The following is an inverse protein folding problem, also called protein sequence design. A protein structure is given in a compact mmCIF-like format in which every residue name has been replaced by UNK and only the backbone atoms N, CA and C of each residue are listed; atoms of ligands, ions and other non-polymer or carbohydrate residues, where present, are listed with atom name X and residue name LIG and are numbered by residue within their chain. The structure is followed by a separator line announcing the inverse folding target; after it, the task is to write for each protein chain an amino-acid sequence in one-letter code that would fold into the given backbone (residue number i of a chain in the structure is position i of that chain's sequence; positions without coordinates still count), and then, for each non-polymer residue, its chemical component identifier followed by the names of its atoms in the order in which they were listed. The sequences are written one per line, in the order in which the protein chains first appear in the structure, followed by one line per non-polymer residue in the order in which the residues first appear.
data_IF_009918594406
#
_entry.id   IF_009918594406
#
_cell.length_a   1.000
_cell.length_b   1.000
_cell.length_c   1.000
_cell.angle_alpha   90.00
_cell.angle_beta   90.00
_cell.angle_gamma   90.00
#
_symmetry.space_group_name_H-M   'P 1'
#
loop_
_entity.id
_entity.type
_entity.pdbx_description
1 polymer ?
#
# COMPACT_ATOMS: atom_id res chain seq x y z
N UNK A 1 -15.69 -3.98 -10.04
CA UNK A 1 -14.19 -4.62 -9.97
C UNK A 1 -13.64 -4.11 -9.17
N UNK A 2 -12.77 -4.83 -8.13
CA UNK A 2 -11.82 -4.54 -7.11
C UNK A 2 -11.04 -5.14 -6.58
N UNK A 3 -9.66 -4.68 -7.26
CA UNK A 3 -8.04 -5.69 -7.29
C UNK A 3 -7.34 -5.11 -6.11
N UNK A 4 -6.71 -5.77 -5.08
CA UNK A 4 -6.09 -5.38 -4.32
C UNK A 4 -4.35 -6.09 -4.59
N UNK A 5 -3.53 -5.26 -4.59
CA UNK A 5 -2.42 -5.71 -4.55
C UNK A 5 -1.76 -5.60 -3.64
N UNK A 6 -1.22 -6.43 -2.30
CA UNK A 6 -0.19 -6.09 -1.12
C UNK A 6 1.49 -6.17 -1.15
N UNK A 7 2.19 -5.17 -1.64
CA UNK A 7 3.73 -5.60 -1.66
C UNK A 7 3.65 -4.70 -0.54
N UNK A 8 5.21 -4.94 -0.09
CA UNK A 8 6.15 -5.19 1.17
C UNK A 8 5.91 -3.41 1.67
N UNK A 9 6.09 -2.41 0.91
CA UNK A 9 5.96 -1.00 1.62
C UNK A 9 4.80 -0.12 1.18
N UNK A 10 3.54 -1.02 0.30
CA UNK A 10 2.77 0.15 -0.34
C UNK A 10 1.22 -1.05 -0.53
N UNK A 11 -0.05 -0.89 -0.71
CA UNK A 11 -1.21 -1.50 -0.91
C UNK A 11 -1.36 -0.51 -1.94
N UNK A 12 -2.13 -0.97 -2.80
CA UNK A 12 -2.01 -0.99 -4.93
C UNK A 12 -3.75 -1.36 -4.43
N UNK A 13 -4.67 -0.60 -5.36
CA UNK A 13 -6.08 -0.78 -5.87
C UNK A 13 -6.18 -0.20 -7.05
N UNK A 14 -6.56 -1.55 -8.04
CA UNK A 14 -7.67 -1.03 -9.26
C UNK A 14 -9.37 -1.55 -8.69
N UNK A 15 -10.03 -0.26 -9.24
CA UNK A 15 -11.17 -0.30 -8.97
C UNK A 15 -12.19 0.80 -9.69
N UNK A 16 -13.66 0.37 -9.76
CA UNK A 16 -14.33 1.18 -10.58
C UNK A 16 -15.51 1.74 -9.51
N UNK A 17 -15.54 1.78 -8.31
CA UNK A 17 -16.13 2.26 -6.94
C UNK A 17 -15.90 2.59 -5.90
N UNK A 18 -14.96 2.83 -5.83
CA UNK A 18 -14.19 3.38 -4.52
C UNK A 18 -14.13 4.98 -4.36
N UNK A 19 -15.02 5.84 -3.52
CA UNK A 19 -15.06 6.97 -3.15
C UNK A 19 -14.59 7.02 -2.04
N UNK A 20 -13.39 8.34 -1.38
CA UNK A 20 -13.27 8.62 -0.27
C UNK A 20 -14.01 10.17 0.24
N UNK A 21 -14.69 10.22 1.35
CA UNK A 21 -14.73 11.88 1.88
C UNK A 21 -13.88 11.73 2.84
N UNK A 22 -13.72 13.26 2.94
CA UNK A 22 -12.56 13.98 3.38
C UNK A 22 -11.75 13.12 4.70
N UNK A 23 -10.19 12.74 4.64
CA UNK A 23 -9.63 12.36 5.19
C UNK A 23 -8.60 12.43 5.34
N UNK A 24 -7.29 11.90 6.25
CA UNK A 24 -6.10 12.47 5.86
C UNK A 24 -5.44 10.93 6.77
N UNK A 25 -4.47 10.46 6.39
CA UNK A 25 -3.30 9.60 6.83
C UNK A 25 -1.78 9.42 6.91
N UNK A 26 -1.07 8.95 7.05
CA UNK A 26 0.16 8.85 7.59
C UNK A 26 0.98 8.56 6.25
N UNK A 27 0.46 7.85 4.82
CA UNK A 27 0.84 7.35 3.85
C UNK A 27 0.87 8.55 3.06
N UNK A 28 1.65 8.15 1.99
CA UNK A 28 1.75 9.30 0.56
C UNK A 28 0.97 8.37 -0.46
N UNK A 29 -0.19 9.12 -1.22
CA UNK A 29 -0.98 8.61 -2.09
C UNK A 29 -0.96 8.74 -3.45
N UNK A 30 -0.47 7.84 -3.92
CA UNK A 30 -1.06 7.93 -5.59
C UNK A 30 -2.41 7.64 -6.31
N UNK A 31 -3.18 8.70 -7.29
CA UNK A 31 -4.35 7.99 -8.02
C UNK A 31 -3.81 8.50 -9.47
N UNK A 32 -4.41 7.83 -10.60
CA UNK A 32 -4.52 7.84 -11.75
C UNK A 32 -6.29 7.12 -12.26
N UNK A 33 -6.55 8.40 -12.81
CA UNK A 33 -7.76 7.28 -13.30
C UNK A 33 -7.37 6.99 -15.31
N UNK A 34 -8.06 5.75 -15.32
CA UNK A 34 -8.10 5.66 -16.46
C UNK A 34 -8.49 5.76 -17.57
N UNK A 35 -9.65 6.08 -17.45
CA UNK A 35 -10.67 6.77 -18.37
C UNK A 35 -10.57 8.32 -18.81
N UNK A 36 -10.59 8.89 -17.30
CA UNK A 36 -10.68 10.91 -17.64
C UNK A 36 -9.63 11.13 -16.30
N UNK A 37 -10.31 12.19 -15.93
CA UNK A 37 -9.95 12.73 -14.97
C UNK A 37 -10.71 12.45 -13.24
N UNK A 38 -10.06 12.29 -12.42
CA UNK A 38 -11.16 12.29 -11.19
C UNK A 38 -11.17 13.50 -10.72
N UNK A 39 -12.07 14.08 -9.66
CA UNK A 39 -12.46 14.89 -8.95
C UNK A 39 -11.87 14.72 -7.72
N UNK A 40 -10.59 15.52 -7.11
CA UNK A 40 -9.59 15.38 -5.91
C UNK A 40 -9.74 16.38 -5.22
N UNK A 41 -10.00 16.44 -4.10
CA UNK A 41 -10.01 18.00 -3.14
C UNK A 41 -8.84 17.88 -2.24
N UNK A 42 -7.79 18.40 -2.27
CA UNK A 42 -6.93 18.36 -1.53
C UNK A 42 -6.94 19.66 -0.65
N UNK A 43 -7.26 19.79 0.64
CA UNK A 43 -7.55 20.80 1.52
C UNK A 43 -8.67 21.74 1.33
N UNK A 44 -8.26 22.91 0.07
CA UNK A 44 -9.62 23.44 -0.02
C UNK A 44 -9.42 23.23 -1.30
N UNK A 45 -9.07 22.94 -2.44
CA UNK A 45 -8.64 23.27 -3.53
C UNK A 45 -9.23 21.47 -3.98
N UNK A 46 -9.91 22.32 -5.15
CA UNK A 46 -10.58 21.07 -6.00
C UNK A 46 -10.23 20.93 -7.40
N UNK A 47 -9.33 19.80 -7.74
CA UNK A 47 -8.54 19.39 -8.82
C UNK A 47 -8.69 18.49 -9.95
N UNK A 48 -9.06 18.81 -11.24
CA UNK A 48 -9.78 17.36 -12.23
C UNK A 48 -8.18 17.18 -12.57
N UNK A 49 -7.77 15.65 -12.56
CA UNK A 49 -6.52 15.73 -13.10
C UNK A 49 -6.69 14.20 -12.98
N UNK A 50 -6.19 13.78 -13.86
CA UNK A 50 -5.57 12.46 -14.48
C UNK A 50 -4.70 11.39 -13.42
N UNK A 51 -3.78 11.88 -13.05
CA UNK A 51 -2.86 11.10 -12.07
C UNK A 51 -2.45 12.60 -11.33
N UNK A 52 -2.10 12.06 -10.31
CA UNK A 52 -1.42 12.72 -8.84
C UNK A 52 -0.91 12.26 -7.69
N UNK A 53 0.00 12.96 -6.50
CA UNK A 53 0.16 12.26 -5.61
C UNK A 53 0.09 13.53 -4.48
N UNK A 54 -0.52 12.76 -4.01
CA UNK A 54 -1.14 13.27 -2.89
C UNK A 54 -0.05 13.46 -1.39
N UNK A 55 0.68 14.35 -0.77
CA UNK A 55 1.31 13.92 0.37
C UNK A 55 0.96 13.52 1.53
N UNK A 56 1.78 12.57 2.59
CA UNK A 56 1.04 12.22 4.15
C UNK A 56 0.64 13.59 4.53
N UNK A 57 -0.32 13.19 5.85
CA UNK A 57 -1.10 14.10 6.31
C UNK A 57 -1.81 15.23 6.12
N UNK A 58 -1.67 14.98 4.47
CA UNK A 58 -2.61 16.09 4.20
C UNK A 58 -4.16 15.88 4.17
N UNK A 59 -5.13 17.04 3.93
CA UNK A 59 -6.97 16.62 4.35
C UNK A 59 -6.86 16.44 2.89
N UNK A 60 -7.57 15.22 1.90
CA UNK A 60 -7.70 14.99 1.27
C UNK A 60 -9.21 14.33 1.06
N UNK A 61 -10.16 14.44 -0.22
CA UNK A 61 -11.26 13.31 -0.56
C UNK A 61 -10.85 13.47 -2.23
N UNK A 62 -11.83 11.84 -2.74
CA UNK A 62 -11.76 12.24 -4.22
C UNK A 62 -13.12 11.47 -4.85
N UNK A 63 -13.63 11.48 -5.36
CA UNK A 63 -15.01 11.06 -6.04
C UNK A 63 -14.55 10.56 -7.54
N UNK A 64 -14.43 9.40 -7.97
CA UNK A 64 -14.23 8.34 -9.12
C UNK A 64 -15.28 8.54 -9.72
N UNK A 65 -16.86 8.95 -9.62
CA UNK A 65 -17.88 8.61 -10.53
C UNK A 65 -18.23 7.53 -11.33
N UNK A 66 -17.76 6.15 -10.98
CA UNK A 66 -17.38 5.01 -11.18
C UNK A 66 -16.52 4.84 -11.95
N UNK A 67 -16.01 5.60 -12.66
CA UNK A 67 -14.42 5.49 -13.50
C UNK A 67 -13.40 4.53 -13.02
N UNK A 68 -12.93 3.60 -13.81
CA UNK A 68 -11.90 2.85 -13.70
C UNK A 68 -10.78 3.79 -13.20
N UNK A 69 -10.20 3.46 -11.56
CA UNK A 69 -8.88 4.44 -11.43
C UNK A 69 -8.31 3.40 -10.48
N UNK A 70 -7.01 3.50 -10.51
CA UNK A 70 -5.90 2.90 -9.53
C UNK A 70 -5.92 3.84 -8.41
N UNK A 71 -5.60 3.65 -7.41
CA UNK A 71 -4.70 3.90 -6.44
C UNK A 71 -3.65 3.31 -5.30
N UNK A 72 -3.09 3.91 -4.73
CA UNK A 72 -1.41 3.44 -4.27
C UNK A 72 -1.50 4.13 -3.05
N UNK A 73 -1.60 3.04 -1.30
CA UNK A 73 -1.05 4.23 -0.39
C UNK A 73 0.59 3.34 -0.12
N UNK A 74 1.48 4.27 0.04
CA UNK A 74 2.80 3.97 -0.23
C UNK A 74 3.33 4.70 1.32
N UNK A 75 4.39 3.94 1.88
CA UNK A 75 4.68 4.22 3.06
C UNK A 75 5.94 5.21 2.81
N UNK A 76 6.05 6.23 3.53
CA UNK A 76 6.98 7.58 3.49
C UNK A 76 8.52 7.08 3.97
N UNK A 77 8.52 6.16 4.40
CA UNK A 77 10.20 6.01 5.10
C UNK A 77 10.30 4.73 4.04
N UNK A 78 9.84 3.92 3.13
CA UNK A 78 10.61 3.37 2.12
C UNK A 78 11.02 4.10 1.09
N UNK A 79 12.14 3.53 0.89
CA UNK A 79 13.11 3.77 -0.45
C UNK A 79 12.47 4.80 -1.16
N UNK A 80 11.25 4.13 -1.97
CA UNK A 80 10.62 5.03 -3.36
C UNK A 80 9.43 6.25 -1.95
N UNK A 81 8.98 5.94 -0.88
CA UNK A 81 8.29 6.97 -0.18
C UNK A 81 9.46 8.17 0.31
N UNK A 82 10.49 7.88 0.01
CA UNK A 82 11.75 8.71 0.36
C UNK A 82 11.93 9.81 -0.46
N UNK A 83 12.00 8.89 -1.77
CA UNK A 83 12.17 9.46 -2.88
C UNK A 83 11.18 10.28 -3.28
N UNK A 84 9.89 10.07 -3.32
CA UNK A 84 8.63 10.79 -3.65
C UNK A 84 8.23 11.68 -2.34
N UNK A 85 8.95 11.73 -1.09
CA UNK A 85 9.21 13.16 -0.19
C UNK A 85 9.84 14.11 -0.84
N UNK A 86 11.01 13.80 -1.48
CA UNK A 86 11.59 14.80 -2.44
C UNK A 86 11.04 15.63 -3.35
N UNK A 87 10.55 15.35 -4.15
CA UNK A 87 9.41 15.49 -5.08
C UNK A 87 8.01 16.37 -4.11
N UNK A 88 7.50 15.90 -3.34
CA UNK A 88 6.51 16.46 -2.74
C UNK A 88 7.19 17.68 -2.55
N UNK A 89 8.20 17.59 -1.69
CA UNK A 89 8.84 18.68 -0.54
C UNK A 89 8.16 19.38 0.72
N UNK A 90 7.51 20.64 0.40
CA UNK A 90 6.29 21.33 1.30
C UNK A 90 5.17 21.49 0.37
N UNK A 91 4.69 20.42 -0.47
CA UNK A 91 3.85 20.51 -1.25
C UNK A 91 2.46 19.88 -0.64
N UNK A 92 1.83 20.09 -0.83
CA UNK A 92 0.65 19.36 0.07
C UNK A 92 0.15 18.12 -1.41
N UNK A 93 0.54 18.34 -2.79
CA UNK A 93 0.44 17.50 -3.95
C UNK A 93 1.40 17.84 -5.02
N UNK A 94 1.22 17.15 -5.78
CA UNK A 94 1.87 17.12 -7.02
C UNK A 94 1.44 16.59 -8.54
N UNK A 95 0.91 17.33 -9.51
CA UNK A 95 0.00 16.63 -10.86
C UNK A 95 1.29 15.76 -11.77
N UNK A 96 0.91 14.70 -11.85
CA UNK A 96 2.16 14.56 -12.81
C UNK A 96 1.84 14.34 -14.39
N UNK A 97 2.19 14.93 -15.17
CA UNK A 97 2.47 15.67 -16.47
C UNK A 97 1.31 14.30 -17.59
N UNK A 98 0.63 14.85 -18.09
CA UNK A 98 -0.39 13.91 -19.28
C UNK A 98 0.41 13.12 -19.99
N UNK A 99 1.57 13.48 -20.51
CA UNK A 99 2.45 12.56 -21.37
C UNK A 99 2.72 10.95 -20.91
N UNK A 100 3.29 11.39 -19.73
CA UNK A 100 3.49 10.50 -17.89
C UNK A 100 2.57 9.38 -18.26
N UNK A 101 1.21 10.69 -17.41
CA UNK A 101 0.03 9.55 -16.98
C UNK A 101 -0.26 9.02 -18.37
N UNK A 102 -0.39 9.33 -19.30
CA UNK A 102 -1.04 8.57 -20.49
C UNK A 102 -0.24 7.03 -20.73
N UNK A 103 0.86 6.86 -20.55
CA UNK A 103 2.01 5.95 -20.87
C UNK A 103 1.36 5.00 -19.81
N UNK A 104 1.33 5.41 -18.44
CA UNK A 104 0.68 4.19 -17.06
C UNK A 104 -0.56 3.96 -17.51
N UNK A 105 -1.71 5.12 -18.17
CA UNK A 105 -3.33 4.39 -18.46
C UNK A 105 -3.40 3.30 -19.22
N UNK A 106 -2.23 3.06 -20.21
CA UNK A 106 -1.51 1.66 -21.26
C UNK A 106 -1.60 0.94 -20.40
N UNK A 107 -0.46 1.12 -19.69
CA UNK A 107 0.19 -0.45 -18.60
C UNK A 107 -1.13 -1.06 -17.60
N UNK A 108 -1.80 -0.16 -17.07
CA UNK A 108 -3.03 0.17 -15.94
C UNK A 108 -4.34 -0.70 -16.51
N UNK A 109 -4.31 -0.17 -17.45
CA UNK A 109 -5.56 -1.11 -18.85
C UNK A 109 -5.47 -2.83 -19.18
N UNK A 110 -4.28 -3.30 -19.41
CA UNK A 110 -3.87 -4.52 -18.87
C UNK A 110 -3.83 -4.76 -17.67
N UNK A 111 -3.55 -4.45 -16.47
CA UNK A 111 -4.02 -4.72 -15.02
C UNK A 111 -5.74 -4.74 -14.63
N UNK A 112 -6.67 -4.82 -15.80
CA UNK A 112 -7.80 -4.71 -15.85
C UNK A 112 -8.65 -6.07 -15.94
N UNK A 113 -8.09 -6.80 -17.19
CA UNK A 113 -7.89 -7.99 -17.84
C UNK A 113 -6.61 -9.19 -17.19
N UNK A 114 -5.57 -8.45 -16.73
CA UNK A 114 -4.94 -9.73 -15.99
C UNK A 114 -4.51 -9.31 -14.61
N UNK A 115 -4.86 -10.18 -13.84
CA UNK A 115 -4.52 -10.07 -12.76
C UNK A 115 -2.99 -10.70 -11.83
N UNK A 116 -2.23 -10.61 -12.53
CA UNK A 116 -0.72 -11.57 -11.88
C UNK A 116 -0.02 -10.38 -11.56
N UNK A 117 0.81 -10.85 -10.77
CA UNK A 117 2.45 -9.96 -10.04
C UNK A 117 3.58 -9.52 -11.32
N UNK A 118 3.74 -9.92 -12.63
CA UNK A 118 4.18 -9.53 -13.58
C UNK A 118 3.67 -8.39 -14.02
N UNK A 119 2.14 -8.49 -14.52
CA UNK A 119 1.46 -7.19 -14.70
C UNK A 119 1.64 -5.77 -13.63
N UNK A 120 1.08 -6.17 -12.49
CA UNK A 120 1.57 -5.35 -11.89
C UNK A 120 3.30 -4.95 -11.45
N UNK A 121 4.12 -5.44 -11.85
CA UNK A 121 5.35 -4.87 -11.58
C UNK A 121 5.91 -4.07 -12.57
N UNK A 122 5.26 -4.29 -13.71
CA UNK A 122 5.46 -3.53 -15.03
C UNK A 122 4.74 -2.24 -15.05
N UNK A 123 3.85 -2.23 -14.48
CA UNK A 123 2.86 -1.08 -13.96
C UNK A 123 3.87 -0.11 -12.98
N UNK A 124 4.30 -0.68 -11.69
CA UNK A 124 4.98 -0.63 -11.13
C UNK A 124 6.14 0.30 -11.58
N UNK A 125 6.76 -0.64 -11.76
CA UNK A 125 8.18 0.23 -12.57
C UNK A 125 8.17 1.34 -13.54
N UNK A 126 7.35 1.30 -14.16
CA UNK A 126 6.64 2.47 -15.07
C UNK A 126 6.19 3.92 -14.42
N UNK A 127 5.73 3.31 -13.15
CA UNK A 127 4.88 4.51 -12.40
C UNK A 127 6.46 5.32 -11.46
N UNK A 128 7.54 4.56 -11.53
CA UNK A 128 8.40 5.12 -10.70
C UNK A 128 9.35 5.55 -11.49
N UNK A 129 9.57 5.29 -13.08
CA UNK A 129 9.77 5.90 -14.13
C UNK A 129 9.31 7.35 -14.44
N UNK A 130 8.24 7.22 -14.25
CA UNK A 130 7.75 8.83 -14.30
C UNK A 130 7.62 9.62 -13.46
N UNK A 131 8.60 9.47 -12.01
CA UNK A 131 9.14 10.54 -10.93
C UNK A 131 10.59 10.19 -11.39
N UNK A 132 11.29 9.63 -12.28
CA UNK A 132 12.70 9.75 -12.22
C UNK A 132 13.01 8.82 -11.32
N UNK A 133 12.47 8.15 -11.17
CA UNK A 133 12.79 7.14 -9.74
C UNK A 133 13.33 5.65 -10.08
N UNK A 134 14.47 5.33 -10.56
CA UNK A 134 15.16 3.96 -11.14
C UNK A 134 14.47 2.67 -10.17
N UNK A 135 13.74 1.90 -10.87
CA UNK A 135 13.38 0.42 -10.21
C UNK A 135 14.36 -0.23 -10.26
N UNK A 136 14.88 -0.47 -9.09
CA UNK A 136 15.62 -1.74 -8.64
C UNK A 136 15.11 -3.25 -8.16
N UNK A 137 15.04 -4.25 -8.37
CA UNK A 137 14.61 -5.17 -7.85
C UNK A 137 15.53 -5.62 -7.00
N UNK A 138 15.32 -5.34 -5.61
CA UNK A 138 15.93 -5.11 -4.35
C UNK A 138 16.55 -7.12 -4.33
N UNK A 139 17.18 -7.40 -3.88
CA UNK A 139 17.98 -8.95 -3.72
C UNK A 139 18.33 -8.72 -2.06
N UNK A 140 17.59 -9.01 -1.37
CA UNK A 140 17.56 -8.89 -0.03
C UNK A 140 18.55 -10.09 0.64
N UNK A 141 18.78 -9.92 1.86
CA UNK A 141 19.76 -10.48 2.40
C UNK A 141 19.23 -11.65 2.82
N UNK A 142 19.55 -13.12 2.82
CA UNK A 142 19.38 -14.48 3.16
C UNK A 142 18.52 -14.32 4.86
N UNK A 143 18.90 -13.83 5.32
CA UNK A 143 18.34 -13.57 6.89
C UNK A 143 17.06 -13.07 7.01
N UNK A 144 16.88 -11.91 5.92
CA UNK A 144 15.69 -11.10 5.08
C UNK A 144 14.57 -12.01 4.40
N UNK A 145 15.18 -12.67 3.95
CA UNK A 145 14.41 -13.52 3.40
C UNK A 145 13.95 -14.67 4.41
N UNK A 146 14.71 -15.39 5.00
CA UNK A 146 14.50 -16.54 5.74
C UNK A 146 13.27 -15.68 6.64
N UNK A 147 13.49 -14.60 7.35
CA UNK A 147 12.61 -14.18 8.30
C UNK A 147 11.15 -13.63 7.70
N UNK A 148 10.92 -12.99 6.44
CA UNK A 148 9.78 -12.98 5.90
C UNK A 148 9.17 -14.37 5.66
N UNK A 149 10.10 -15.62 5.31
CA UNK A 149 9.37 -16.45 5.27
C UNK A 149 8.76 -17.50 6.74
N UNK A 150 9.29 -17.47 7.90
CA UNK A 150 9.03 -17.80 8.91
C UNK A 150 7.76 -16.93 9.55
N UNK A 151 7.52 -15.21 9.02
CA UNK A 151 6.39 -14.64 9.59
C UNK A 151 5.18 -15.37 8.51
N UNK A 152 5.88 -15.71 7.52
CA UNK A 152 4.76 -16.38 6.11
C UNK A 152 3.47 -17.97 6.57
N UNK A 153 4.75 -18.07 7.71
CA UNK A 153 4.70 -19.15 8.17
C UNK A 153 3.64 -19.99 9.61
N UNK A 154 4.02 -18.95 10.29
CA UNK A 154 3.78 -18.41 11.46
C UNK A 154 1.88 -18.12 11.19
N UNK A 155 1.83 -19.11 12.50
CA UNK A 155 0.02 -19.39 12.77
C UNK A 155 -0.06 -18.10 14.29
N UNK A 156 0.85 -18.16 14.81
CA UNK A 156 1.07 -17.39 16.03
C UNK A 156 -0.24 -16.24 16.30
N UNK A 157 -0.39 -15.79 16.99
CA UNK A 157 -1.17 -14.29 17.44
C UNK A 157 -0.25 -13.21 17.68
N UNK A 158 1.25 -14.05 18.24
CA UNK A 158 1.99 -12.77 18.46
C UNK A 158 3.47 -13.07 17.54
N UNK A 159 3.53 -11.72 17.23
CA UNK A 159 5.08 -12.28 16.55
C UNK A 159 6.61 -11.53 17.69
N UNK A 160 6.91 -12.35 18.15
CA UNK A 160 8.45 -11.93 18.90
C UNK A 160 9.44 -11.57 18.06
N UNK A 161 9.89 -10.31 17.92
CA UNK A 161 11.13 -10.08 17.01
C UNK A 161 12.28 -11.20 17.64
N UNK A 162 12.44 -11.14 19.14
CA UNK A 162 13.46 -11.66 19.81
C UNK A 162 13.68 -12.92 19.44
N UNK A 163 12.27 -13.90 19.54
CA UNK A 163 12.44 -15.12 18.61
C UNK A 163 12.74 -15.63 17.18
N UNK A 164 12.28 -14.62 16.44
CA UNK A 164 12.51 -14.53 15.01
C UNK A 164 14.23 -14.47 15.11
N UNK A 165 14.37 -13.22 15.85
CA UNK A 165 16.28 -12.96 15.77
C UNK A 165 17.01 -14.43 16.32
N UNK A 166 16.47 -15.01 17.47
CA UNK A 166 17.23 -15.90 18.15
C UNK A 166 17.13 -17.07 16.90
N UNK A 167 16.11 -17.56 16.01
CA UNK A 167 16.13 -18.60 14.72
C UNK A 167 16.99 -17.86 13.80
N UNK A 168 17.38 -16.83 13.77
CA UNK A 168 18.63 -16.44 12.77
C UNK A 168 19.85 -15.86 13.05
N UNK A 169 20.29 -16.98 15.06
CA UNK A 169 21.29 -16.13 15.54
C UNK A 169 21.91 -14.92 15.69
N UNK A 170 21.25 -14.05 15.69
CA UNK A 170 21.39 -12.20 15.63
C UNK A 170 20.36 -11.69 16.82
N UNK A 171 20.93 -10.60 17.38
CA UNK A 171 20.33 -9.59 18.11
C UNK A 171 18.75 -9.14 17.36
N UNK A 172 17.98 -8.92 18.06
CA UNK A 172 16.65 -8.32 17.84
C UNK A 172 16.60 -7.10 17.40
N UNK A 173 17.85 -6.05 17.69
CA UNK A 173 18.01 -5.20 17.07
C UNK A 173 18.81 -5.22 15.92
N UNK A 174 20.08 -5.85 15.92
CA UNK A 174 20.47 -6.41 14.69
C UNK A 174 19.42 -6.66 13.27
N UNK A 175 18.28 -7.91 13.95
CA UNK A 175 17.43 -7.81 13.01
C UNK A 175 16.63 -6.57 12.50
N UNK A 176 16.18 -5.65 13.39
CA UNK A 176 15.45 -4.58 13.08
C UNK A 176 16.02 -3.25 12.36
N UNK A 177 17.23 -3.59 12.58
CA UNK A 177 18.23 -2.80 11.70
C UNK A 177 18.75 -3.33 10.24
N UNK A 178 18.72 -3.97 9.47
CA UNK A 178 19.28 -4.87 8.69
C UNK A 178 17.96 -4.74 7.81
N UNK A 179 16.73 -4.72 8.59
CA UNK A 179 15.40 -4.96 7.92
C UNK A 179 15.15 -4.07 7.40
N UNK A 180 15.22 -2.64 8.01
CA UNK A 180 15.16 -1.20 7.58
C UNK A 180 16.11 -0.79 6.61
N UNK A 181 16.94 -1.21 6.91
CA UNK A 181 18.30 -0.85 6.04
C UNK A 181 17.93 -1.69 5.07
N UNK A 182 17.34 -2.83 4.59
CA UNK A 182 17.29 -3.47 3.31
C UNK A 182 15.63 -3.33 2.47
N UNK A 183 14.72 -3.23 3.85
CA UNK A 183 13.27 -3.10 2.95
C UNK A 183 13.16 -1.58 2.86
N UNK A 184 13.79 -0.65 3.99
CA UNK A 184 13.20 0.37 3.79
C UNK A 184 12.02 1.23 4.73
N UNK A 185 11.35 0.04 5.61
CA UNK A 185 10.46 0.33 6.12
C UNK A 185 10.81 -0.27 7.67
N UNK A 186 10.54 0.67 8.97
CA UNK A 186 10.80 -0.01 10.33
C UNK A 186 9.85 -1.91 10.41
N UNK A 187 11.22 -2.74 10.87
CA UNK A 187 10.24 -3.83 11.23
C UNK A 187 8.58 -3.51 11.64
N UNK A 188 8.63 -2.55 13.53
CA UNK A 188 7.59 -2.72 13.73
C UNK A 188 6.32 -2.34 12.75
N UNK A 189 6.54 -1.39 11.97
CA UNK A 189 5.46 -0.93 10.86
C UNK A 189 5.64 -2.30 9.79
N UNK A 190 6.23 -3.16 9.01
CA UNK A 190 6.01 -4.40 8.47
C UNK A 190 5.24 -4.93 8.99
N UNK A 191 5.77 -5.65 10.78
CA UNK A 191 4.57 -6.40 11.22
C UNK A 191 3.22 -5.73 11.10
N UNK A 192 3.37 -4.03 11.37
CA UNK A 192 1.38 -4.02 11.38
C UNK A 192 0.61 -4.45 9.82
N UNK A 193 1.73 -3.92 8.69
CA UNK A 193 1.34 -4.06 7.19
C UNK A 193 1.02 -5.51 7.51
N UNK A 194 1.61 -6.73 7.81
CA UNK A 194 1.61 -8.20 7.61
C UNK A 194 0.08 -8.42 8.70
N UNK A 195 -0.04 -7.76 10.26
CA UNK A 195 -0.83 -8.17 10.62
C UNK A 195 -2.08 -7.81 9.48
N UNK A 196 -2.21 -6.73 8.81
CA UNK A 196 -3.36 -6.14 8.03
C UNK A 196 -3.73 -6.76 7.36
N UNK A 197 -2.68 -7.48 6.31
CA UNK A 197 -2.60 -8.72 5.22
C UNK A 197 -3.15 -10.08 5.65
N UNK A 198 -3.31 -10.36 6.72
CA UNK A 198 -3.78 -11.43 7.51
C UNK A 198 -5.73 -11.41 7.97
N UNK A 199 -6.03 -9.82 8.42
CA UNK A 199 -6.90 -9.24 8.99
C UNK A 199 -7.47 -9.56 7.33
N UNK A 200 -7.12 -9.01 6.45
CA UNK A 200 -7.50 -8.85 4.96
C UNK A 200 -8.35 -10.10 4.50
N UNK A 201 -7.19 -11.39 4.21
CA UNK A 201 -7.24 -12.82 3.99
C UNK A 201 -8.57 -13.41 4.85
N UNK A 202 -8.75 -13.01 5.97
CA UNK A 202 -9.91 -13.62 7.13
C UNK A 202 -10.95 -13.47 6.16
N UNK A 203 -10.82 -11.60 5.92
CA UNK A 203 -12.38 -10.58 5.67
C UNK A 203 -12.80 -11.51 4.07
N UNK A 204 -11.51 -11.52 3.75
CA UNK A 204 -11.79 -12.01 2.31
C UNK A 204 -12.29 -13.49 1.99
N UNK A 205 -11.96 -14.60 3.20
CA UNK A 205 -12.34 -15.33 3.11
C UNK A 205 -13.93 -15.65 3.80
N UNK A 206 -14.70 -14.74 3.87
CA UNK A 206 -16.09 -14.35 4.62
C UNK A 206 -16.04 -14.72 6.05
N UNK A 207 -15.05 -14.64 6.64
CA UNK A 207 -14.62 -14.16 8.21
C UNK A 207 -15.48 -12.84 8.79
N UNK A 208 -15.60 -12.42 10.28
CA UNK A 208 -16.45 -11.41 10.60
C UNK A 208 -15.28 -11.02 10.93
N UNK A 209 -15.44 -9.14 10.83
CA UNK A 209 -14.21 -8.58 11.44
C UNK A 209 -13.91 -8.33 12.85
N UNK A 210 -14.50 -8.96 13.92
CA UNK A 210 -14.28 -9.10 15.44
C UNK A 210 -13.13 -10.73 14.72
N UNK A 211 -13.41 -11.49 14.57
CA UNK A 211 -12.46 -12.69 14.04
C UNK A 211 -10.88 -11.97 13.12
N UNK A 212 -11.42 -11.77 12.04
CA UNK A 212 -10.43 -11.73 11.33
C UNK A 212 -9.15 -10.70 11.96
N UNK A 213 -9.95 -9.40 12.70
CA UNK A 213 -8.79 -8.40 13.64
C UNK A 213 -8.64 -9.53 14.71
N UNK A 214 -9.23 -10.30 15.61
CA UNK A 214 -8.73 -11.04 16.84
C UNK A 214 -7.22 -12.07 15.87
N UNK A 215 -7.58 -12.74 15.07
CA UNK A 215 -7.20 -13.82 14.66
C UNK A 215 -5.54 -13.17 14.00
N UNK A 216 -5.40 -12.03 13.19
CA UNK A 216 -4.54 -11.53 12.71
C UNK A 216 -3.68 -10.80 13.71
N UNK A 217 -3.93 -11.10 15.39
CA UNK A 217 -3.04 -10.19 16.27
C UNK A 217 -3.43 -8.96 17.01
N UNK A 218 -4.56 -8.30 16.67
CA UNK A 218 -5.11 -7.12 17.03
C UNK A 218 -5.70 -6.83 18.66
N UNK A 219 -5.09 -6.27 19.14
CA UNK A 219 -6.00 -6.25 20.48
C UNK A 219 -7.43 -6.35 20.93
N UNK A 220 -7.88 -5.39 19.42
CA UNK A 220 -9.59 -5.47 19.31
C UNK A 220 -10.02 -5.19 17.71
N UNK A 221 -11.34 -5.11 17.74
CA UNK A 221 -11.78 -4.93 16.64
C UNK A 221 -11.51 -3.11 15.91
N UNK A 222 -11.60 -2.65 17.07
CA UNK A 222 -11.36 -1.51 16.99
C UNK A 222 -9.71 -0.66 16.89
N UNK A 223 -8.97 -1.18 17.38
CA UNK A 223 -7.53 -0.85 16.99
C UNK A 223 -7.54 -1.26 15.39
N UNK A 224 -7.49 -2.71 14.58
CA UNK A 224 -7.80 -2.64 13.95
C UNK A 224 -8.25 -1.64 12.58
N UNK A 225 -9.88 -1.65 13.61
CA UNK A 225 -10.59 -0.20 12.37
C UNK A 225 -9.94 1.09 12.30
N UNK A 226 -9.23 1.27 13.32
CA UNK A 226 -8.27 2.62 13.37
C UNK A 226 -7.20 2.74 12.87
N UNK A 227 -6.97 1.11 12.72
CA UNK A 227 -5.01 1.14 12.24
C UNK A 227 -5.26 1.31 10.63
N UNK A 228 -6.66 0.29 9.85
CA UNK A 228 -7.25 0.91 8.56
C UNK A 228 -6.83 2.12 7.80
N UNK A 229 -8.00 3.24 8.78
CA UNK A 229 -8.11 4.13 8.51
C UNK A 229 -6.93 4.71 8.62
N UNK A 230 -6.31 4.58 9.51
CA UNK A 230 -5.08 5.54 9.95
C UNK A 230 -4.17 5.29 8.46
N UNK A 231 -3.87 3.93 7.57
CA UNK A 231 -3.24 3.32 6.62
C UNK A 231 -3.72 3.93 5.20
N UNK A 232 -5.16 3.62 5.35
CA UNK A 232 -5.39 3.36 4.06
C UNK A 232 -6.63 4.39 3.96
N UNK A 233 -6.56 4.55 4.70
CA UNK A 233 -7.72 6.64 4.51
C UNK A 233 -9.46 5.87 4.79
N UNK A 234 -9.52 4.69 4.49
CA UNK A 234 -11.03 3.91 4.06
C UNK A 234 -10.99 3.05 4.99
N UNK A 235 -12.21 3.12 5.42
CA UNK A 235 -12.71 1.49 6.11
C UNK A 235 -12.91 0.05 5.52
N UNK A 236 -12.26 -0.98 6.32
CA UNK A 236 -11.79 -1.85 5.68
C UNK A 236 -13.57 -2.73 4.90
N UNK A 237 -14.00 -2.23 5.33
CA UNK A 237 -15.72 -2.93 4.96
C UNK A 237 -15.99 -2.70 3.47
N UNK A 238 -15.60 -0.57 3.27
CA UNK A 238 -15.55 -0.81 1.57
C UNK A 238 -14.22 -0.75 0.54
N UNK A 239 -13.37 -1.43 1.60
CA UNK A 239 -11.89 -1.68 0.78
C UNK A 239 -11.91 -2.95 -0.30
N UNK A 240 -12.52 -4.29 1.21
CA UNK A 240 -13.09 -5.47 0.94
C UNK A 240 -13.88 -5.66 -0.39
N UNK A 241 -15.03 -5.06 -0.16
CA UNK A 241 -16.55 -5.48 -1.11
C UNK A 241 -15.88 -5.85 -2.42
N UNK A 242 -16.42 -7.19 -3.20
CA UNK A 242 -16.04 -7.51 -3.97
C UNK A 242 -15.25 -7.86 -4.82
N UNK A 243 -14.03 -7.84 -3.49
CA UNK A 243 -12.38 -7.64 -4.05
C UNK A 243 -11.62 -9.28 -4.44
N UNK A 244 -10.38 -8.93 -5.55
CA UNK A 244 -9.64 -10.07 -4.91
C UNK A 244 -8.68 -9.70 -4.98
N UNK A 245 -7.51 -10.46 -4.20
CA UNK A 245 -6.42 -9.78 -3.62
C UNK A 245 -5.68 -11.00 -3.94
N UNK A 246 -3.88 -9.88 -4.09
CA UNK A 246 -2.73 -10.53 -4.64
C UNK A 246 -1.85 -9.83 -3.41
N UNK A 247 -0.76 -11.28 -3.13
CA UNK A 247 0.46 -10.48 -2.67
C UNK A 247 1.88 -10.51 -4.04
N UNK A 248 2.38 -9.31 -3.59
CA UNK A 248 3.09 -9.31 -5.18
C UNK A 248 4.86 -9.22 -5.05
N UNK A 249 5.13 -9.43 -3.48
CA UNK A 249 6.25 -9.57 -2.63
C UNK A 249 6.53 -11.32 -2.63
#
# INVERSE_FOLDING_TARGET
MNRIYWDIDKISMLTDHLDASAHSHGMIQFFLCLEDELEISVGKEKIMCSCILVNKNVRHSFKANSKIHFTCVIEPVSDIGTKLNCILQDKDYYIVDDSKSNELKKIAMDMRDIFDTETYRKFITKMYECFDIPYFNKQFDDRILAFLKMLEQCSCEEHSIEEYAGKLCISASRLSHLFSEQVGITLKNYLTLHQLERAFQDLLAGKRITEAALNAGFDSPSHFASTVKRMMGLPARSTIKDSEFLKVY
#
